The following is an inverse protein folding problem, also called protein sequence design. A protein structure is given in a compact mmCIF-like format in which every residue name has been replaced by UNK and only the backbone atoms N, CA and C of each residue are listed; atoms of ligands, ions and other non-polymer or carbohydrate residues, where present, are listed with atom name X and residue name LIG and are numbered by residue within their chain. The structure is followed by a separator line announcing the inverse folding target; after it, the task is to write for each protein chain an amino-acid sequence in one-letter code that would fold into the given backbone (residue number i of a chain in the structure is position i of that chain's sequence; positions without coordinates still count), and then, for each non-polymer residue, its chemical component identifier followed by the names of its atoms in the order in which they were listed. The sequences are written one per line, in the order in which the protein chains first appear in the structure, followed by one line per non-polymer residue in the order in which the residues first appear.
data_IF_994244336515
#
_entry.id   IF_994244336515
#
_cell.length_a   1.000
_cell.length_b   1.000
_cell.length_c   1.000
_cell.angle_alpha   90.00
_cell.angle_beta   90.00
_cell.angle_gamma   90.00
#
_symmetry.space_group_name_H-M   'P 1'
#
loop_
_entity.id
_entity.type
_entity.pdbx_description
1 polymer ?
#
# COMPACT_ATOMS: atom_id res chain seq x y z
N UNK A 1 28.15 21.16 4.49
CA UNK A 1 27.03 20.44 5.02
C UNK A 1 27.35 18.92 5.70
N UNK A 2 26.77 19.01 6.70
CA UNK A 2 27.45 17.55 7.28
C UNK A 2 26.59 16.59 6.45
N UNK A 3 27.54 15.50 6.25
CA UNK A 3 27.00 13.98 5.49
C UNK A 3 26.19 13.31 6.85
N UNK A 4 25.41 13.54 6.79
CA UNK A 4 24.89 12.37 7.41
C UNK A 4 23.80 10.96 6.71
N UNK A 5 25.17 10.15 7.28
CA UNK A 5 25.02 8.85 7.05
C UNK A 5 24.34 7.93 7.39
N UNK A 6 23.19 7.38 6.67
CA UNK A 6 22.02 6.21 7.75
C UNK A 6 22.40 5.11 8.24
N UNK A 7 22.36 4.67 9.52
CA UNK A 7 22.55 3.57 10.13
C UNK A 7 22.08 2.49 9.97
N UNK A 8 23.06 0.99 9.37
CA UNK A 8 22.22 -0.10 9.45
C UNK A 8 21.26 -0.24 9.62
N UNK A 9 20.94 -0.45 11.24
CA UNK A 9 19.75 -0.51 11.93
C UNK A 9 18.29 0.81 11.65
N UNK A 10 18.90 1.75 10.99
CA UNK A 10 17.45 2.83 10.06
C UNK A 10 17.18 1.78 8.87
N UNK A 11 18.17 1.26 8.16
CA UNK A 11 17.76 0.50 6.51
C UNK A 11 17.38 -0.31 6.97
N UNK A 12 17.65 -1.43 7.88
CA UNK A 12 16.59 -2.36 8.20
C UNK A 12 15.52 -2.11 8.54
N UNK A 13 15.16 -1.37 9.85
CA UNK A 13 14.08 -1.25 10.06
C UNK A 13 13.01 -0.57 8.99
N UNK A 14 13.54 0.46 7.95
CA UNK A 14 12.89 1.03 7.33
C UNK A 14 12.41 -0.13 6.40
N UNK A 15 13.24 -1.05 5.79
CA UNK A 15 13.27 -2.34 5.20
C UNK A 15 12.01 -3.09 5.84
N UNK A 16 12.05 -3.08 6.74
CA UNK A 16 11.02 -4.26 7.77
C UNK A 16 9.42 -3.86 6.95
N UNK A 17 9.73 -2.15 7.70
CA UNK A 17 8.13 -1.50 6.73
C UNK A 17 7.62 -1.64 5.72
N UNK A 18 8.39 -1.90 4.86
CA UNK A 18 8.50 -2.35 3.15
C UNK A 18 7.51 -3.93 3.38
N UNK A 19 8.01 -4.70 4.15
CA UNK A 19 7.30 -6.33 4.33
C UNK A 19 6.01 -5.56 4.96
N UNK A 20 5.37 -5.12 5.66
CA UNK A 20 4.24 -4.42 6.09
C UNK A 20 3.53 -4.18 5.38
N UNK A 21 3.82 -3.49 4.11
CA UNK A 21 3.06 -2.70 3.13
C UNK A 21 2.60 -3.77 2.11
N UNK A 22 3.65 -4.77 1.43
CA UNK A 22 4.02 -5.15 1.07
C UNK A 22 2.76 -6.79 1.19
N UNK A 23 2.80 -6.89 2.81
CA UNK A 23 1.82 -8.20 2.96
C UNK A 23 0.32 -7.84 2.45
N UNK A 24 0.00 -6.27 2.90
CA UNK A 24 -1.06 -6.08 2.16
C UNK A 24 -1.69 -5.78 1.09
N UNK A 25 -0.27 -5.52 0.38
CA UNK A 25 -0.29 -5.44 -1.15
C UNK A 25 -0.37 -6.81 -1.81
N UNK A 26 0.40 -7.59 -1.31
CA UNK A 26 0.37 -8.84 -2.26
C UNK A 26 -1.02 -9.64 -1.27
N UNK A 27 -1.65 -9.66 -0.32
CA UNK A 27 -3.04 -10.25 -0.53
C UNK A 27 -3.81 -9.61 -0.96
N UNK A 28 -4.04 -8.25 -1.64
CA UNK A 28 -4.48 -7.84 -2.29
C UNK A 28 -4.65 -8.15 -3.99
N UNK A 29 -3.52 -8.06 -4.39
CA UNK A 29 -3.30 -8.45 -5.81
C UNK A 29 -3.02 -9.79 -6.19
N UNK A 30 -2.48 -10.71 -5.09
CA UNK A 30 -2.54 -11.95 -5.46
C UNK A 30 -3.92 -12.79 -5.37
N UNK A 31 -4.64 -12.19 -4.40
CA UNK A 31 -5.78 -13.19 -3.63
C UNK A 31 -6.90 -12.79 -3.71
N UNK A 32 -7.40 -11.45 -3.79
CA UNK A 32 -8.48 -10.89 -3.76
C UNK A 32 -9.35 -11.36 -5.09
N UNK A 33 -8.94 -11.80 -6.12
CA UNK A 33 -9.40 -12.27 -7.15
C UNK A 33 -10.24 -13.73 -7.09
N UNK A 34 -9.25 -14.47 -6.34
CA UNK A 34 -9.78 -15.32 -6.31
C UNK A 34 -10.97 -15.73 -4.86
N UNK A 35 -10.82 -15.20 -3.69
CA UNK A 35 -12.15 -14.94 -2.71
C UNK A 35 -12.94 -14.24 -3.44
N UNK A 36 -13.06 -13.44 -4.26
CA UNK A 36 -14.34 -12.92 -5.12
C UNK A 36 -15.33 -13.85 -6.09
N UNK A 37 -14.11 -14.49 -6.49
CA UNK A 37 -14.82 -15.34 -7.92
C UNK A 37 -15.38 -16.62 -7.05
N UNK A 38 -14.51 -16.95 -6.72
CA UNK A 38 -14.73 -18.86 -6.26
C UNK A 38 -14.99 -18.84 -4.90
N UNK A 39 -14.39 -18.19 -3.46
CA UNK A 39 -15.08 -17.93 -2.36
C UNK A 39 -16.62 -17.35 -2.22
N UNK A 40 -16.74 -16.02 -2.52
CA UNK A 40 -18.02 -15.21 -2.69
C UNK A 40 -18.79 -15.35 -3.88
N UNK A 41 -18.42 -16.02 -5.15
CA UNK A 41 -19.53 -16.70 -6.45
C UNK A 41 -19.43 -14.90 -7.18
N UNK A 42 -19.06 -14.19 -7.26
CA UNK A 42 -19.04 -13.25 -8.25
C UNK A 42 -18.74 -13.04 -9.23
N UNK A 43 -19.16 -12.44 -10.11
CA UNK A 43 -18.75 -12.50 -11.60
C UNK A 43 -17.46 -11.53 -11.90
N UNK A 44 -16.69 -12.96 -12.45
CA UNK A 44 -15.42 -12.12 -12.79
C UNK A 44 -15.66 -10.70 -13.76
N UNK A 45 -16.32 -10.55 -14.41
CA UNK A 45 -16.59 -8.90 -15.02
C UNK A 45 -16.70 -8.12 -14.34
N UNK A 46 -17.08 -8.29 -12.93
CA UNK A 46 -17.23 -7.38 -11.93
C UNK A 46 -15.83 -6.92 -12.18
N UNK A 47 -14.83 -7.84 -11.24
CA UNK A 47 -13.22 -7.16 -11.60
C UNK A 47 -13.08 -6.46 -12.60
N UNK A 48 -13.01 -7.13 -14.20
CA UNK A 48 -12.50 -6.35 -14.86
C UNK A 48 -13.37 -5.25 -15.57
N UNK A 49 -14.29 -4.81 -14.71
CA UNK A 49 -15.10 -3.40 -14.59
C UNK A 49 -14.41 -2.54 -13.24
N UNK A 50 -14.16 -3.46 -12.42
CA UNK A 50 -13.94 -2.01 -10.94
C UNK A 50 -12.28 -1.80 -11.08
N UNK A 51 -11.25 -2.86 -11.91
CA UNK A 51 -9.96 -2.36 -12.02
C UNK A 51 -9.96 -1.09 -13.07
N UNK A 52 -10.53 -0.59 -13.86
CA UNK A 52 -10.16 0.27 -14.62
C UNK A 52 -10.58 1.66 -14.00
N UNK A 53 -11.91 1.28 -13.22
CA UNK A 53 -12.69 2.45 -12.25
C UNK A 53 -11.40 2.90 -11.53
N UNK A 54 -10.80 1.59 -10.50
CA UNK A 54 -9.90 1.92 -9.87
C UNK A 54 -8.76 2.53 -10.36
N UNK A 55 -7.85 2.18 -11.05
CA UNK A 55 -7.07 2.90 -11.77
C UNK A 55 -7.25 4.40 -11.62
N UNK A 56 -8.27 4.59 -12.52
CA UNK A 56 -8.70 6.24 -13.62
C UNK A 56 -8.44 6.88 -11.35
N UNK A 57 -8.68 6.69 -10.56
CA UNK A 57 -9.01 7.13 -9.20
C UNK A 57 -7.67 7.30 -8.77
N UNK A 58 -6.89 5.91 -9.11
CA UNK A 58 -5.73 6.07 -8.49
C UNK A 58 -4.29 7.31 -8.93
N UNK A 59 -5.13 7.68 -10.41
CA UNK A 59 -4.24 8.65 -11.21
C UNK A 59 -5.01 10.49 -10.83
N UNK A 60 -5.66 10.16 -9.48
CA UNK A 60 -6.32 11.18 -8.92
C UNK A 60 -6.07 11.11 -7.88
N UNK A 61 -5.75 10.51 -6.95
CA UNK A 61 -5.91 9.90 -5.30
C UNK A 61 -4.36 10.72 -5.38
N UNK A 62 -3.32 9.52 -6.31
CA UNK A 62 -1.77 9.75 -5.93
C UNK A 62 -1.45 11.46 -5.91
N UNK A 63 -1.64 12.33 -6.51
CA UNK A 63 -0.89 13.56 -6.73
C UNK A 63 -1.73 14.25 -5.38
N UNK A 64 -3.06 13.95 -5.14
CA UNK A 64 -3.96 14.29 -3.76
C UNK A 64 -2.77 13.89 -2.71
N UNK A 65 -3.11 12.81 -2.51
CA UNK A 65 -2.15 12.19 -1.39
C UNK A 65 -0.66 13.31 -1.47
N UNK A 66 0.19 13.46 -2.45
CA UNK A 66 1.36 13.50 -2.54
C UNK A 66 1.48 14.95 -2.12
N UNK A 67 0.60 16.06 -2.24
CA UNK A 67 0.36 17.34 -1.95
C UNK A 67 0.28 17.32 -0.41
N UNK A 68 -0.90 16.63 0.40
CA UNK A 68 -1.02 16.30 1.65
C UNK A 68 0.50 15.96 2.25
N UNK A 69 1.02 15.49 1.81
CA UNK A 69 2.27 14.89 2.24
C UNK A 69 3.08 16.38 2.33
N UNK A 70 3.06 16.34 0.96
CA UNK A 70 4.41 17.58 0.85
C UNK A 70 3.71 19.31 1.78
N UNK A 71 2.36 19.22 2.01
CA UNK A 71 2.21 20.37 2.35
C UNK A 71 2.07 20.20 4.21
N UNK A 72 2.46 19.13 4.96
CA UNK A 72 2.40 18.27 6.04
C UNK A 72 3.53 19.30 6.98
N UNK A 73 3.71 19.46 7.87
CA UNK A 73 4.53 20.40 9.29
C UNK A 73 4.26 19.98 10.43
N UNK A 74 4.95 18.62 10.70
CA UNK A 74 3.78 18.11 12.47
C UNK A 74 5.19 17.93 12.67
N UNK A 75 5.52 17.68 13.76
CA UNK A 75 6.67 17.79 15.15
C UNK A 75 7.08 16.50 14.88
N UNK A 76 6.41 15.29 14.43
CA UNK A 76 6.98 14.24 14.28
C UNK A 76 7.27 13.59 12.47
N UNK A 77 7.50 14.89 12.16
CA UNK A 77 8.08 14.71 11.01
C UNK A 77 6.95 14.69 10.24
N UNK A 78 7.58 14.78 8.57
CA UNK A 78 6.66 15.17 7.14
C UNK A 78 5.46 13.83 7.07
N UNK A 79 6.72 12.36 6.76
CA UNK A 79 6.45 11.34 6.02
C UNK A 79 5.57 10.18 7.33
N UNK A 80 5.99 10.72 8.56
CA UNK A 80 6.10 9.34 9.58
C UNK A 80 4.73 9.27 10.58
N UNK A 81 4.14 10.21 9.97
CA UNK A 81 2.75 10.17 10.46
C UNK A 81 1.67 9.32 9.39
N UNK A 82 1.95 10.11 8.44
CA UNK A 82 0.76 9.06 7.20
C UNK A 82 1.34 7.94 7.32
N UNK A 83 2.88 7.71 6.77
CA UNK A 83 2.69 5.95 7.15
C UNK A 83 2.15 5.74 8.02
N UNK A 84 2.23 5.92 9.73
CA UNK A 84 1.84 5.41 10.63
C UNK A 84 -0.40 5.02 10.30
N UNK A 85 -0.54 6.45 10.05
CA UNK A 85 -2.56 6.70 9.94
C UNK A 85 -2.64 5.85 8.70
N UNK A 86 -1.82 6.01 7.38
CA UNK A 86 -2.13 5.18 6.46
C UNK A 86 -2.17 3.46 6.77
N UNK A 87 -1.23 3.21 7.21
CA UNK A 87 -0.50 1.33 7.99
C UNK A 87 -2.12 1.35 8.24
N UNK A 88 -2.66 1.92 9.52
CA UNK A 88 -4.29 1.80 10.43
C UNK A 88 -5.16 2.16 9.99
N UNK A 89 -5.49 2.81 8.64
CA UNK A 89 -6.40 2.93 7.83
C UNK A 89 -6.38 1.55 7.04
N UNK A 90 -5.30 1.43 6.22
CA UNK A 90 -5.14 0.45 4.97
C UNK A 90 -5.43 -1.37 5.60
N UNK A 91 -4.93 -1.41 7.51
CA UNK A 91 -5.60 -2.94 8.20
C UNK A 91 -6.81 -3.47 8.41
N UNK A 92 -7.71 -1.90 8.77
CA UNK A 92 -8.72 -2.03 8.64
C UNK A 92 -9.57 -1.98 7.55
N UNK A 93 -9.17 -1.67 6.44
CA UNK A 93 -9.73 -1.68 4.76
C UNK A 93 -9.38 -2.90 4.58
N UNK A 94 -8.12 -3.75 4.39
CA UNK A 94 -8.17 -4.89 3.90
C UNK A 94 -8.95 -5.89 4.85
N UNK A 95 -9.11 -5.64 5.90
CA UNK A 95 -9.89 -6.92 6.72
C UNK A 95 -11.30 -6.68 6.61
N UNK A 96 -12.09 -5.59 6.48
CA UNK A 96 -13.29 -5.35 5.96
C UNK A 96 -13.20 -5.64 4.51
N UNK A 97 -12.63 -5.30 3.48
CA UNK A 97 -12.47 -6.13 1.93
C UNK A 97 -12.90 -7.46 2.11
N UNK A 98 -11.78 -8.49 3.07
CA UNK A 98 -11.70 -9.85 2.79
C UNK A 98 -13.38 -10.33 4.14
N UNK A 99 -14.15 -9.41 4.00
CA UNK A 99 -15.22 -9.68 5.55
C UNK A 99 -16.65 -9.10 4.61
N UNK A 100 -17.37 -10.64 4.25
CA UNK A 100 -18.63 -10.14 3.67
C UNK A 100 -19.90 -9.90 4.35
N UNK A 101 -19.50 -10.06 5.82
CA UNK A 101 -20.95 -10.11 6.66
C UNK A 101 -21.93 -10.72 6.30
N UNK A 102 -22.01 -11.88 5.73
CA UNK A 102 -23.32 -12.84 5.09
C UNK A 102 -24.37 -11.65 3.68
N UNK A 103 -23.38 -10.69 3.51
CA UNK A 103 -23.95 -10.14 2.44
C UNK A 103 -24.04 -10.65 1.05
N UNK A 104 -25.03 -10.79 0.38
CA UNK A 104 -25.65 -11.36 -0.94
C UNK A 104 -26.10 -10.27 -2.06
N UNK A 105 -26.13 -10.47 -3.24
CA UNK A 105 -26.75 -9.96 -4.55
C UNK A 105 -25.57 -8.64 -4.39
N UNK A 106 -26.72 -7.53 -4.52
CA UNK A 106 -26.65 -6.07 -4.94
C UNK A 106 -25.56 -5.61 -4.32
N UNK A 107 -25.91 -5.56 -3.23
CA UNK A 107 -25.39 -5.32 -1.83
C UNK A 107 -23.83 -5.75 -1.28
N UNK A 108 -23.52 -6.90 -1.77
CA UNK A 108 -22.19 -7.02 -1.60
C UNK A 108 -21.38 -6.55 -2.86
N UNK A 109 -21.66 -6.65 -4.07
CA UNK A 109 -21.15 -6.01 -5.60
C UNK A 109 -20.63 -4.89 -4.92
N UNK A 110 -21.90 -3.88 -4.49
CA UNK A 110 -21.77 -2.26 -4.12
C UNK A 110 -20.70 -2.46 -2.79
N UNK A 111 -20.74 -3.07 -1.91
CA UNK A 111 -19.76 -3.16 -0.82
C UNK A 111 -18.66 -3.21 -0.97
N UNK A 112 -18.07 -4.39 -2.38
CA UNK A 112 -16.94 -4.52 -2.54
C UNK A 112 -16.34 -3.54 -3.57
N UNK A 113 -16.83 -3.02 -4.43
CA UNK A 113 -16.31 -1.60 -4.75
C UNK A 113 -16.32 -0.55 -4.18
N UNK A 114 -16.79 -0.45 -3.13
CA UNK A 114 -16.15 0.69 -2.26
C UNK A 114 -15.30 0.24 -1.82
N UNK A 115 -15.32 -0.61 -0.71
CA UNK A 115 -13.82 -1.43 -0.16
C UNK A 115 -12.56 -1.38 -0.88
N UNK A 116 -12.38 -1.58 -2.10
CA UNK A 116 -11.55 -1.89 -2.75
C UNK A 116 -11.11 -0.20 -3.16
N UNK A 117 -12.05 0.65 -3.59
CA UNK A 117 -11.29 2.05 -3.92
C UNK A 117 -10.83 2.63 -2.33
N UNK A 118 -11.34 2.20 -1.06
CA UNK A 118 -11.22 2.94 -0.20
C UNK A 118 -9.52 2.03 0.15
N UNK A 119 -9.26 0.39 -0.01
CA UNK A 119 -8.50 -0.02 -0.16
C UNK A 119 -6.98 0.91 -1.00
N UNK A 120 -7.46 1.16 -1.94
CA UNK A 120 -6.69 1.90 -3.03
C UNK A 120 -5.84 3.09 -2.12
N UNK A 121 -7.19 4.18 -1.32
CA UNK A 121 -6.71 5.53 -0.79
C UNK A 121 -5.95 5.18 0.29
N UNK A 122 -6.54 4.01 1.19
CA UNK A 122 -5.42 3.67 2.12
C UNK A 122 -4.43 3.38 1.81
N UNK A 123 -3.74 2.36 0.69
CA UNK A 123 -2.66 1.94 0.77
C UNK A 123 -1.52 2.97 0.21
N UNK A 124 -2.59 4.16 -0.77
CA UNK A 124 -1.70 5.34 -1.24
C UNK A 124 -1.20 6.49 -0.08
N UNK A 125 -1.67 6.94 0.76
CA UNK A 125 -1.76 7.41 2.58
C UNK A 125 -0.68 6.48 2.35
N UNK A 126 -0.38 4.99 3.00
CA UNK A 126 1.08 4.72 4.01
C UNK A 126 2.10 4.80 2.66
N UNK A 127 1.86 4.47 1.42
CA UNK A 127 3.16 4.10 0.52
C UNK A 127 3.57 5.34 -0.05
N UNK A 128 2.77 6.26 -0.78
CA UNK A 128 3.58 7.19 -1.08
C UNK A 128 4.53 8.22 0.39
N UNK A 129 3.71 8.17 0.95
CA UNK A 129 4.90 8.81 2.25
C UNK A 129 6.13 8.01 2.42
N UNK A 130 5.73 6.67 2.66
CA UNK A 130 7.05 5.61 2.72
C UNK A 130 8.36 5.99 1.57
N UNK A 131 7.99 5.37 0.50
CA UNK A 131 8.61 5.94 -0.55
C UNK A 131 9.42 7.67 -0.23
N UNK A 132 8.63 8.21 -0.56
CA UNK A 132 8.68 9.63 -0.10
C UNK A 132 10.15 10.12 0.66
N UNK A 133 10.17 9.04 1.74
CA UNK A 133 10.61 9.44 2.94
C UNK A 133 12.39 8.59 2.65
N UNK A 134 12.57 8.36 1.61
CA UNK A 134 14.02 7.96 1.44
C UNK A 134 15.31 9.09 0.91
N UNK A 135 14.35 10.15 0.47
CA UNK A 135 15.36 11.20 0.73
C UNK A 135 16.00 12.50 1.72
N UNK A 136 15.18 11.82 2.67
CA UNK A 136 14.85 12.50 3.78
C UNK A 136 15.68 11.83 4.83
N UNK A 137 16.76 10.60 4.54
CA UNK A 137 17.48 10.12 5.47
C UNK A 137 18.74 10.64 5.53
N UNK A 138 19.39 10.63 4.36
CA UNK A 138 20.48 11.52 3.70
C UNK A 138 20.84 11.94 2.41
N UNK A 139 21.73 12.89 2.51
CA UNK A 139 21.99 13.72 1.45
C UNK A 139 23.16 12.98 0.50
N UNK A 140 23.96 12.00 0.66
CA UNK A 140 24.63 10.81 0.00
C UNK A 140 23.93 9.98 -0.95
N UNK A 141 23.76 10.49 -2.27
CA UNK A 141 22.86 9.74 -3.09
C UNK A 141 23.81 7.98 -3.29
N UNK A 142 24.62 7.53 -2.77
CA UNK A 142 25.27 6.51 -2.41
C UNK A 142 24.40 5.43 -1.58
N UNK A 143 24.37 6.14 -0.13
CA UNK A 143 23.64 5.70 0.95
C UNK A 143 21.75 5.73 0.72
N UNK A 144 21.53 6.72 -0.45
CA UNK A 144 19.90 6.88 -0.65
C UNK A 144 19.88 5.57 -1.53
N UNK A 145 20.66 5.30 -2.19
CA UNK A 145 20.52 4.15 -3.17
C UNK A 145 20.31 2.75 -2.52
N UNK A 146 21.26 2.90 -1.39
CA UNK A 146 21.44 1.63 -0.85
C UNK A 146 20.16 1.11 0.21
N UNK A 147 19.59 2.65 0.90
CA UNK A 147 18.30 2.39 1.20
C UNK A 147 17.43 2.13 0.95
N UNK A 148 17.42 2.20 -0.55
CA UNK A 148 16.17 1.65 -1.57
C UNK A 148 16.52 0.65 -1.64
N UNK A 149 17.46 0.01 -1.80
CA UNK A 149 18.18 -1.58 -2.52
C UNK A 149 17.37 -2.31 -1.26
N UNK A 150 18.14 -1.58 0.01
CA UNK A 150 17.83 -2.65 1.19
C UNK A 150 15.73 -3.11 1.31
N UNK A 151 15.17 -1.78 1.16
CA UNK A 151 13.67 -1.72 1.47
C UNK A 151 13.11 -2.47 -0.17
N UNK A 152 13.75 -2.38 -1.18
CA UNK A 152 13.13 -2.83 -2.07
C UNK A 152 13.38 -4.47 -1.56
N UNK A 153 14.36 -5.27 -0.79
CA UNK A 153 14.70 -6.33 -0.66
C UNK A 153 13.63 -6.65 0.00
N UNK A 154 13.64 -6.20 1.11
CA UNK A 154 12.71 -6.46 2.28
C UNK A 154 11.09 -6.46 1.60
N UNK A 155 10.95 -5.78 0.85
CA UNK A 155 9.19 -6.12 -0.23
C UNK A 155 9.44 -6.77 -0.69
N UNK A 156 10.11 -7.50 -1.41
CA UNK A 156 10.57 -8.44 -2.11
C UNK A 156 10.04 -9.88 -1.42
N UNK A 157 10.62 -9.99 -0.29
CA UNK A 157 10.36 -10.97 0.71
C UNK A 157 9.31 -10.72 1.29
N UNK A 158 8.41 -9.54 2.08
CA UNK A 158 7.04 -9.92 2.25
C UNK A 158 6.27 -9.98 1.28
N UNK A 159 6.43 -9.87 -0.25
CA UNK A 159 5.39 -10.35 -1.00
C UNK A 159 5.40 -11.78 -1.10
N UNK A 160 6.84 -12.31 -1.03
CA UNK A 160 7.15 -14.24 -1.18
C UNK A 160 6.81 -14.54 0.42
N UNK A 161 6.81 -13.80 1.16
CA UNK A 161 6.10 -14.48 2.30
C UNK A 161 4.55 -14.49 2.16
N UNK A 162 3.82 -13.27 1.99
CA UNK A 162 2.28 -13.46 1.71
C UNK A 162 2.09 -14.81 0.52
N UNK A 163 2.63 -14.66 -0.76
CA UNK A 163 2.45 -15.80 -1.66
C UNK A 163 3.08 -17.46 -1.29
N UNK A 164 3.63 -17.66 -0.35
CA UNK A 164 3.93 -18.76 0.00
C UNK A 164 2.95 -19.27 0.96
N UNK A 165 3.26 -17.97 2.83
CA UNK A 165 2.24 -18.52 3.32
C UNK A 165 0.92 -18.29 3.25
N UNK A 166 0.06 -17.96 2.56
CA UNK A 166 -1.76 -17.86 2.57
C UNK A 166 -2.03 -19.11 2.05
N UNK A 167 -1.51 -19.75 1.04
CA UNK A 167 -1.53 -21.48 0.82
C UNK A 167 -2.13 -22.37 2.11
N UNK A 168 -0.82 -22.04 2.79
CA UNK A 168 -0.44 -23.20 4.11
C UNK A 168 -1.58 -22.68 4.98
N UNK A 169 -1.61 -21.44 5.34
CA UNK A 169 -2.02 -20.98 6.66
C UNK A 169 -4.17 -20.32 6.24
N UNK A 170 -4.18 -20.48 5.23
CA UNK A 170 -6.00 -19.99 4.67
C UNK A 170 -6.59 -21.47 5.55
N UNK A 171 -6.32 -22.38 5.12
CA UNK A 171 -7.14 -23.56 4.92
C UNK A 171 -7.35 -24.11 6.85
N UNK A 172 -5.91 -23.41 7.37
CA UNK A 172 -6.22 -23.44 8.79
C UNK A 172 -6.78 -22.50 9.82
N UNK A 173 -7.22 -21.63 9.38
CA UNK A 173 -8.02 -20.48 9.36
C UNK A 173 -9.59 -20.92 9.17
N UNK A 174 -9.74 -21.28 8.21
CA UNK A 174 -11.29 -21.83 7.31
C UNK A 174 -12.14 -22.63 8.30
N UNK A 175 -12.99 -22.22 8.21
CA UNK A 175 -14.30 -22.91 9.26
C UNK A 175 -15.57 -22.63 8.19
N UNK A 176 -16.51 -23.49 8.72
CA UNK A 176 -17.48 -23.88 7.66
C UNK A 176 -17.56 -23.70 6.22
N UNK A 177 -18.15 -23.51 5.19
CA UNK A 177 -18.60 -23.79 4.03
C UNK A 177 -17.29 -23.65 3.36
N UNK A 178 -16.27 -24.57 2.73
CA UNK A 178 -14.94 -24.21 2.26
C UNK A 178 -15.05 -24.61 0.30
N UNK A 179 -14.55 -24.13 -0.09
CA UNK A 179 -13.89 -24.74 -1.25
C UNK A 179 -12.80 -25.68 -1.91
N UNK A 180 -12.55 -26.04 -3.42
CA UNK A 180 -11.79 -27.40 -3.28
C UNK A 180 -10.65 -27.11 -2.66
N UNK A 181 -9.72 -25.99 -2.52
CA UNK A 181 -8.78 -26.34 -1.99
C UNK A 181 -9.24 -25.65 -0.19
N UNK A 182 -10.30 -26.15 0.38
CA UNK A 182 -10.40 -25.88 1.33
C UNK A 182 -10.27 -24.22 2.38
N UNK A 183 -10.30 -23.56 1.08
CA UNK A 183 -10.60 -21.65 1.40
C UNK A 183 -11.94 -21.58 2.35
N UNK A 184 -12.31 -20.58 2.96
CA UNK A 184 -13.57 -19.99 3.55
C UNK A 184 -13.57 -18.61 3.42
N UNK A 185 -14.74 -17.81 3.67
CA UNK A 185 -14.87 -16.69 3.78
C UNK A 185 -14.18 -16.22 5.11
N UNK A 186 -14.57 -16.88 6.20
CA UNK A 186 -13.79 -17.08 7.35
C UNK A 186 -12.50 -17.03 7.44
N UNK A 187 -11.63 -17.74 6.62
CA UNK A 187 -10.62 -17.67 6.53
C UNK A 187 -9.81 -16.79 6.14
N UNK A 188 -9.93 -16.53 5.14
CA UNK A 188 -9.54 -14.87 4.18
C UNK A 188 -9.72 -14.02 5.63
N UNK A 189 -11.39 -13.77 5.87
CA UNK A 189 -11.04 -12.42 6.80
C UNK A 189 -9.71 -12.78 7.94
N UNK A 190 -9.97 -13.77 8.76
CA UNK A 190 -8.88 -13.94 9.68
C UNK A 190 -7.75 -13.69 9.50
N UNK A 191 -6.91 -14.24 7.98
CA UNK A 191 -5.72 -13.82 7.42
C UNK A 191 -5.50 -12.81 7.07
N UNK A 192 -6.24 -12.24 6.78
CA UNK A 192 -6.61 -10.53 6.03
C UNK A 192 -6.43 -9.85 7.56
N UNK A 193 -7.24 -10.38 8.58
CA UNK A 193 -6.64 -9.43 10.17
C UNK A 193 -5.46 -9.68 10.60
N UNK A 194 -4.91 -10.81 10.40
CA UNK A 194 -3.10 -11.29 11.10
C UNK A 194 -2.59 -9.95 9.95
N UNK A 195 -2.69 -10.12 9.22
CA UNK A 195 -1.66 -9.59 7.58
C UNK A 195 -1.80 -7.63 8.14
N UNK A 196 -2.66 -7.77 7.91
CA UNK A 196 -3.32 -5.86 8.82
C UNK A 196 -3.05 -5.51 10.14
N UNK A 197 -2.89 -6.37 11.16
CA UNK A 197 -1.93 -6.58 12.53
C UNK A 197 -0.33 -6.09 12.03
N UNK A 198 0.34 -7.06 11.56
CA UNK A 198 1.16 -7.10 10.76
C UNK A 198 1.28 -6.37 9.81
N UNK A 199 1.33 -5.65 8.92
CA UNK A 199 1.35 -3.89 8.42
C UNK A 199 1.32 -3.21 9.53
N UNK A 200 0.58 -2.83 10.26
CA UNK A 200 0.55 -2.18 11.72
C UNK A 200 2.16 -2.09 12.24
N UNK A 201 2.26 -2.94 12.79
CA UNK A 201 3.42 -3.52 13.68
C UNK A 201 4.84 -3.09 12.69
N UNK A 202 4.97 -3.43 11.75
CA UNK A 202 5.92 -3.01 10.64
C UNK A 202 5.84 -2.08 10.21
N UNK A 203 5.35 -0.99 10.03
CA UNK A 203 4.96 0.36 9.93
C UNK A 203 5.03 0.83 11.32
N UNK A 204 4.94 1.01 12.40
CA UNK A 204 5.24 1.20 13.77
C UNK A 204 6.78 1.73 14.18
N UNK A 205 7.18 -0.35 13.67
CA UNK A 205 8.76 -0.40 13.90
C UNK A 205 9.71 0.64 12.74
N UNK A 206 9.23 0.79 12.00
CA UNK A 206 9.58 1.69 10.25
C UNK A 206 9.71 3.25 10.99
N UNK A 207 8.41 3.68 11.41
CA UNK A 207 8.29 4.32 12.32
C UNK A 207 8.97 5.23 13.54
N UNK A 208 9.37 5.06 14.34
CA UNK A 208 9.61 4.61 15.66
C UNK A 208 11.45 4.64 15.27
N UNK A 209 11.74 3.90 14.41
CA UNK A 209 13.60 3.69 14.56
C UNK A 209 13.76 4.07 13.15
N UNK A 210 13.25 5.39 12.45
CA UNK A 210 13.76 6.11 11.54
C UNK A 210 13.75 7.78 12.06
N UNK A 211 14.41 8.39 11.29
CA UNK A 211 14.06 9.86 11.64
C UNK A 211 14.53 10.59 10.43
N UNK A 212 13.39 11.37 10.07
CA UNK A 212 13.62 12.43 8.98
C UNK A 212 14.61 13.22 9.18
N UNK A 213 16.10 13.55 8.56
CA UNK A 213 17.52 14.23 8.95
C UNK A 213 17.16 15.46 7.90
N UNK A 214 16.88 15.28 6.45
CA UNK A 214 16.77 16.21 5.64
C UNK A 214 15.68 16.40 5.14
N UNK A 215 14.69 17.14 5.98
CA UNK A 215 13.58 17.41 5.34
C UNK A 215 13.37 18.98 4.74
N UNK A 216 13.33 18.56 3.41
CA UNK A 216 13.12 20.44 2.75
C UNK A 216 11.59 20.56 2.63
N UNK A 217 11.46 21.51 3.28
CA UNK A 217 10.22 22.09 3.31
C UNK A 217 10.05 23.06 1.96
N UNK A 218 9.49 22.80 1.23
CA UNK A 218 9.25 23.86 -0.08
C UNK A 218 8.10 24.57 -0.12
N UNK A 219 7.99 25.79 -0.72
CA UNK A 219 6.33 26.25 -0.43
C UNK A 219 5.47 25.67 -0.76
N UNK A 220 4.42 26.48 -0.08
CA UNK A 220 3.26 25.18 0.22
C UNK A 220 2.45 24.69 -1.58
N UNK A 221 2.18 23.85 -1.14
CA UNK A 221 2.00 23.18 -3.08
C UNK A 221 0.59 23.25 -3.00
N UNK A 222 0.44 23.66 -3.84
CA UNK A 222 -1.26 24.25 -4.25
C UNK A 222 -1.68 22.77 -5.62
N UNK A 223 -2.90 22.11 -5.06
CA UNK A 223 -3.12 20.95 -5.75
C UNK A 223 -3.96 21.66 -7.07
N UNK A 224 -3.37 20.92 -8.20
CA UNK A 224 -3.94 21.92 -9.36
C UNK A 224 -4.24 20.73 -10.65
N UNK A 225 -5.09 20.71 -11.08
CA UNK A 225 -5.25 19.76 -12.48
C UNK A 225 -4.95 20.08 -13.52
N UNK A 226 -4.52 21.45 -13.50
CA UNK A 226 -4.70 22.09 -14.46
C UNK A 226 -2.97 21.60 -15.20
N UNK A 227 -1.96 22.19 -13.57
CA UNK A 227 -0.25 22.00 -13.76
C UNK A 227 -0.17 20.44 -13.80
N UNK A 228 -0.79 19.78 -13.19
CA UNK A 228 -0.93 18.28 -13.33
C UNK A 228 -0.83 17.86 -14.64
N UNK A 229 -1.65 18.30 -15.38
CA UNK A 229 -1.91 17.58 -17.16
C UNK A 229 -0.91 18.89 -17.74
N UNK A 230 -0.40 19.92 -17.64
CA UNK A 230 0.45 20.68 -18.43
C UNK A 230 2.06 19.91 -17.87
N UNK A 231 2.14 19.69 -16.83
CA UNK A 231 3.59 18.75 -16.70
C UNK A 231 3.73 17.52 -17.23
N UNK A 232 2.74 16.91 -17.38
CA UNK A 232 2.74 15.73 -17.93
C UNK A 232 2.60 16.01 -19.65
N UNK A 233 2.00 16.99 -20.11
CA UNK A 233 2.41 17.43 -21.44
C UNK A 233 3.03 17.76 -22.17
N UNK A 234 3.96 18.62 -21.45
CA UNK A 234 5.34 18.86 -21.42
C UNK A 234 6.61 18.12 -20.86
N UNK A 235 6.57 16.83 -20.41
CA UNK A 235 7.43 15.89 -20.25
C UNK A 235 7.65 14.67 -21.25
N UNK A 236 8.19 14.64 -22.69
CA UNK A 236 8.12 13.51 -23.27
C UNK A 236 8.57 12.60 -22.50
N UNK A 237 9.58 12.30 -22.17
CA UNK A 237 9.96 11.40 -21.02
C UNK A 237 8.85 10.22 -19.98
N UNK A 238 8.26 11.47 -19.41
CA UNK A 238 7.32 11.20 -18.76
C UNK A 238 5.75 10.17 -19.47
N UNK A 239 5.55 10.86 -20.74
CA UNK A 239 4.16 10.37 -21.71
C UNK A 239 5.29 9.34 -22.20
N UNK A 240 6.51 9.11 -22.92
CA UNK A 240 7.00 7.52 -23.35
C UNK A 240 6.72 6.70 -22.10
N UNK A 241 6.90 7.17 -20.73
CA UNK A 241 6.91 6.09 -20.11
C UNK A 241 5.46 5.30 -19.43
N UNK A 242 4.45 6.51 -19.35
CA UNK A 242 3.27 6.05 -19.01
C UNK A 242 2.63 4.75 -20.34
N UNK A 243 3.19 5.20 -21.81
CA UNK A 243 2.84 4.32 -23.20
C UNK A 243 3.63 3.17 -23.10
N UNK A 244 4.78 3.00 -22.11
CA UNK A 244 5.36 1.42 -22.57
C UNK A 244 4.72 1.01 -20.97
N UNK A 245 4.05 1.54 -19.73
CA UNK A 245 3.85 0.97 -18.70
C UNK A 245 2.42 0.32 -18.73
N UNK A 246 1.97 0.80 -19.57
CA UNK A 246 0.09 0.86 -19.98
C UNK A 246 0.24 -0.60 -21.15
#
# INVERSE_FOLDING_TARGET
MQEYKTSWREKICFGVGAIGLDLSYGMFYSFLSYYLSSVLGLKEAFLLLLTPIARIWDGINDPMMGTIVDNTRTKHGKYRPWILIGAICNAVVLFLLFTSFGMSGTKLYIYIGVMYILWGMTNTMADIPYWSMVPSFTSDPNDRNLVSTVARTFSGLGQGIITVATPIILPMLSTGMTTDKGYSATGFSRWAGICGILLVIFSAICVLSTKEKNVVYGEKAKFSFKKIFSVIAHNDQLVVFMVVAM
#
